data_IF_032607014769
#
_entry.id   IF_032607014769
#
_cell.length_a   1.000
_cell.length_b   1.000
_cell.length_c   1.000
_cell.angle_alpha   90.00
_cell.angle_beta   90.00
_cell.angle_gamma   90.00
#
_symmetry.space_group_name_H-M   'P 1'
#
loop_
_entity.id
_entity.type
_entity.pdbx_description
1 polymer ?
#
# COMPACT_ATOMS: atom_id res chain seq x y z
N UNK A 1 3.08 -29.33 2.79
CA UNK A 1 1.32 -29.35 2.52
C UNK A 1 1.52 -27.83 3.33
N UNK A 2 1.37 -26.85 2.56
CA UNK A 2 1.32 -25.88 2.92
C UNK A 2 -0.35 -25.26 2.78
N UNK A 3 -1.05 -25.05 3.61
CA UNK A 3 -3.02 -24.68 3.76
C UNK A 3 -2.75 -23.90 2.92
N UNK A 4 -3.74 -24.07 1.89
CA UNK A 4 -4.44 -22.92 1.12
C UNK A 4 -5.01 -21.98 1.61
N UNK A 5 -4.56 -20.71 1.58
CA UNK A 5 -4.97 -19.11 2.53
C UNK A 5 -6.19 -19.36 1.48
N UNK A 6 -7.56 -19.17 2.00
CA UNK A 6 -8.82 -19.24 1.17
C UNK A 6 -9.65 -17.82 1.66
N UNK A 7 -9.08 -17.50 2.55
CA UNK A 7 -9.70 -16.28 3.24
C UNK A 7 -8.89 -15.27 4.51
N UNK A 8 -9.05 -14.22 4.32
CA UNK A 8 -8.31 -13.27 5.65
C UNK A 8 -9.76 -12.45 6.24
N UNK A 9 -9.26 -11.89 7.12
CA UNK A 9 -10.07 -10.13 7.61
C UNK A 9 -10.01 -9.48 6.67
N UNK A 10 -8.76 -9.15 6.47
CA UNK A 10 -8.59 -7.86 5.60
C UNK A 10 -7.79 -8.31 4.41
N UNK A 11 -8.30 -7.79 3.38
CA UNK A 11 -7.39 -7.82 2.42
C UNK A 11 -7.12 -6.51 1.84
N UNK A 12 -5.29 -6.33 0.92
CA UNK A 12 -5.10 -4.92 0.95
C UNK A 12 -4.35 -5.41 -0.83
N UNK A 13 -4.98 -4.72 -1.83
CA UNK A 13 -4.09 -4.43 -3.22
C UNK A 13 -3.74 -3.49 -3.27
N UNK A 14 -2.21 -3.42 -3.07
CA UNK A 14 -1.31 -1.99 -3.90
C UNK A 14 -0.61 -1.92 -2.63
N UNK A 15 0.66 -2.01 -2.95
CA UNK A 15 2.15 -1.80 -2.50
C UNK A 15 2.34 -0.57 -1.97
N UNK A 16 1.84 0.57 -2.49
CA UNK A 16 2.49 2.21 -2.16
C UNK A 16 2.16 2.33 -0.45
N UNK A 17 2.42 3.51 -0.27
CA UNK A 17 2.68 3.98 1.27
C UNK A 17 1.58 3.42 1.86
N UNK A 18 0.19 3.73 1.43
CA UNK A 18 -1.40 4.01 2.45
C UNK A 18 -1.29 2.15 2.37
N UNK A 19 -1.47 1.09 1.52
CA UNK A 19 -1.59 -0.22 1.40
C UNK A 19 -0.54 -0.46 2.50
N UNK A 20 0.57 -0.38 2.22
CA UNK A 20 1.60 -0.64 3.01
C UNK A 20 1.28 -0.36 4.72
N UNK A 21 0.84 0.88 5.01
CA UNK A 21 0.66 1.16 6.32
C UNK A 21 -0.73 0.39 6.18
N UNK A 22 -2.00 0.61 5.67
CA UNK A 22 -2.90 0.01 6.31
C UNK A 22 -2.62 -1.47 6.47
N UNK A 23 -2.39 -2.26 5.75
CA UNK A 23 -1.68 -3.85 6.15
C UNK A 23 -1.11 -3.83 7.43
N UNK A 24 -0.20 -3.06 7.65
CA UNK A 24 0.87 -3.42 8.90
C UNK A 24 -0.08 -2.90 10.07
N UNK A 25 -0.91 -1.90 9.89
CA UNK A 25 -1.81 -1.51 11.06
C UNK A 25 -3.06 -2.54 11.25
N UNK A 26 -3.45 -3.07 10.01
CA UNK A 26 -4.49 -4.14 10.67
C UNK A 26 -3.79 -5.16 11.23
N UNK A 27 -3.19 -5.59 10.97
CA UNK A 27 -2.43 -7.04 11.69
C UNK A 27 -2.10 -6.58 12.86
N UNK A 28 -1.48 -5.18 13.15
CA UNK A 28 -1.00 -4.90 14.57
C UNK A 28 -2.82 -4.72 15.42
N UNK A 29 -3.52 -4.21 15.23
CA UNK A 29 -5.14 -4.15 15.58
C UNK A 29 -5.63 -5.36 15.79
N UNK A 30 -4.78 -7.01 14.86
CA UNK A 30 -5.54 -8.40 15.50
C UNK A 30 -5.53 -9.04 14.09
N UNK A 31 -6.38 -8.51 13.47
CA UNK A 31 -6.76 -9.22 11.95
C UNK A 31 -5.51 -9.84 11.47
N UNK A 32 -6.42 -11.09 10.54
CA UNK A 32 -5.41 -11.71 9.44
C UNK A 32 -5.57 -10.98 8.14
N UNK A 33 -4.18 -10.93 7.83
CA UNK A 33 -4.30 -9.70 6.84
C UNK A 33 -3.15 -10.17 5.80
N UNK A 34 -3.93 -9.93 4.60
CA UNK A 34 -2.85 -10.27 3.23
C UNK A 34 -2.76 -8.93 2.68
N UNK A 35 -1.63 -8.39 2.06
CA UNK A 35 -1.47 -7.17 1.24
C UNK A 35 -0.81 -8.36 -0.04
N UNK A 36 -1.44 -7.38 -1.10
CA UNK A 36 -1.00 -8.50 -2.65
C UNK A 36 -0.58 -7.05 -3.54
N UNK A 37 0.64 -7.04 -4.21
CA UNK A 37 1.08 -6.36 -4.67
C UNK A 37 1.91 -6.84 -6.36
N UNK A 38 1.33 -5.77 -7.17
CA UNK A 38 1.77 -6.02 -8.31
C UNK A 38 2.85 -6.52 -8.80
N UNK A 39 3.85 -5.19 -8.23
CA UNK A 39 5.54 -5.35 -8.12
C UNK A 39 5.80 -6.14 -6.81
N UNK A 40 7.48 -5.69 -6.65
CA UNK A 40 8.21 -6.93 -5.94
C UNK A 40 8.94 -6.36 -4.85
N UNK A 41 8.69 -4.99 -4.69
CA UNK A 41 8.41 -3.68 -3.97
C UNK A 41 7.96 -2.90 -3.27
N UNK A 42 7.65 -2.59 -2.17
CA UNK A 42 6.79 -2.28 -1.05
C UNK A 42 7.34 -0.42 -0.77
N UNK A 43 6.44 0.79 -0.93
CA UNK A 43 6.24 1.82 -0.34
C UNK A 43 5.60 2.55 -1.26
N UNK A 44 5.66 2.71 -2.80
CA UNK A 44 5.45 2.99 -3.73
C UNK A 44 6.72 4.28 -3.98
N UNK A 45 6.07 5.59 -4.13
CA UNK A 45 6.84 6.96 -3.92
C UNK A 45 7.62 7.10 -3.38
N UNK A 46 7.59 6.19 -1.95
CA UNK A 46 8.76 6.71 -0.83
C UNK A 46 10.11 5.06 -1.13
N UNK A 47 9.97 4.69 -1.94
CA UNK A 47 10.82 3.68 -2.97
C UNK A 47 10.72 2.96 -4.05
N UNK A 48 9.67 2.44 -4.54
CA UNK A 48 10.08 1.59 -6.03
C UNK A 48 9.75 3.10 -7.50
N UNK A 49 8.78 4.25 -6.84
CA UNK A 49 9.06 5.31 -7.81
C UNK A 49 10.42 5.71 -7.87
N UNK A 50 10.90 5.82 -7.25
CA UNK A 50 12.40 6.35 -6.61
C UNK A 50 12.48 8.01 -6.13
N UNK A 51 11.11 8.79 -5.95
CA UNK A 51 11.00 9.60 -5.66
C UNK A 51 11.55 10.16 -4.37
N UNK A 52 11.61 9.59 -2.94
CA UNK A 52 12.60 9.32 -1.86
C UNK A 52 12.99 10.84 -1.49
N UNK A 53 12.24 11.89 -1.50
CA UNK A 53 12.46 13.37 -0.98
C UNK A 53 11.15 13.49 -0.58
N UNK A 54 9.99 12.84 -0.33
CA UNK A 54 9.21 13.33 0.72
C UNK A 54 8.72 14.66 0.84
N UNK A 55 7.81 15.52 0.67
CA UNK A 55 7.44 16.80 1.37
C UNK A 55 7.11 16.45 2.46
N UNK A 56 7.50 17.62 3.45
CA UNK A 56 6.64 16.61 4.42
C UNK A 56 6.94 17.89 5.40
N UNK A 57 6.38 17.95 6.99
CA UNK A 57 6.81 18.75 8.05
C UNK A 57 7.78 18.51 8.75
N UNK A 58 9.04 19.05 9.26
CA UNK A 58 10.12 19.08 9.44
C UNK A 58 10.28 19.28 11.60
N UNK A 59 8.80 19.26 11.53
CA UNK A 59 8.43 19.79 12.68
C UNK A 59 8.76 18.42 13.75
N UNK A 60 9.38 18.20 14.50
CA UNK A 60 9.65 16.81 15.31
C UNK A 60 7.75 16.66 16.00
N UNK A 61 7.23 16.88 16.38
CA UNK A 61 5.87 16.77 17.30
C UNK A 61 4.81 15.71 15.99
N UNK A 62 5.11 16.54 14.74
CA UNK A 62 4.33 15.62 13.43
C UNK A 62 4.57 14.60 13.13
N UNK A 63 5.86 14.15 13.34
CA UNK A 63 6.59 13.15 12.81
C UNK A 63 6.29 11.66 14.41
N UNK A 64 4.91 11.60 13.93
CA UNK A 64 4.17 10.64 14.73
C UNK A 64 4.26 9.39 13.95
N UNK A 65 3.44 8.61 14.41
CA UNK A 65 2.98 7.00 14.04
C UNK A 65 4.19 6.53 12.88
N UNK A 66 3.57 5.74 11.80
CA UNK A 66 4.53 4.98 11.00
C UNK A 66 5.14 6.11 10.07
N UNK A 67 4.89 7.19 10.25
CA UNK A 67 5.76 8.31 9.43
C UNK A 67 7.10 8.66 9.96
N UNK A 68 6.63 8.88 11.55
CA UNK A 68 7.73 8.67 12.42
C UNK A 68 8.88 8.15 12.65
N UNK A 69 8.58 6.70 12.70
CA UNK A 69 8.69 5.44 12.57
C UNK A 69 10.20 5.32 11.59
N UNK A 70 9.26 5.50 10.35
CA UNK A 70 10.35 5.27 8.88
C UNK A 70 11.24 6.20 8.71
N UNK A 71 11.01 7.61 9.55
CA UNK A 71 12.09 8.74 9.46
C UNK A 71 13.34 8.59 10.56
N UNK A 72 12.61 7.80 11.89
CA UNK A 72 13.86 7.34 12.60
C UNK A 72 14.68 6.24 12.19
N UNK A 73 13.92 5.41 11.34
CA UNK A 73 14.53 3.82 10.84
C UNK A 73 15.33 4.66 9.90
N UNK A 74 14.77 5.04 8.29
CA UNK A 74 16.26 5.64 7.91
C UNK A 74 17.09 6.72 8.34
N UNK A 75 16.79 7.21 9.31
CA UNK A 75 17.93 7.91 10.07
C UNK A 75 19.17 6.49 10.31
N UNK A 76 18.79 6.13 11.10
CA UNK A 76 19.61 4.69 11.83
C UNK A 76 20.30 4.16 10.59
N UNK A 77 19.56 3.93 8.86
CA UNK A 77 20.45 2.95 8.50
C UNK A 77 20.94 4.12 7.52
N UNK A 78 20.80 5.18 7.23
CA UNK A 78 21.92 5.98 6.41
C UNK A 78 22.91 6.78 7.04
N UNK A 79 24.31 5.91 6.94
CA UNK A 79 25.07 6.18 7.70
C UNK A 79 25.98 7.90 7.46
N UNK A 80 25.22 8.39 6.17
CA UNK A 80 25.46 10.21 6.07
C UNK A 80 24.65 10.99 6.81
N UNK A 81 23.57 10.15 7.06
CA UNK A 81 22.38 10.56 7.51
C UNK A 81 21.54 11.14 6.52
N UNK A 82 20.26 11.95 6.47
CA UNK A 82 19.50 12.15 5.43
C UNK A 82 19.54 13.61 5.20
N UNK A 83 19.70 13.46 3.57
CA UNK A 83 20.13 14.49 2.60
C UNK A 83 18.71 15.41 2.53
N UNK A 84 19.72 17.00 2.31
CA UNK A 84 18.99 17.41 1.98
C UNK A 84 18.79 17.79 0.74
N UNK A 85 17.62 17.63 -0.31
CA UNK A 85 17.05 17.73 -1.59
C UNK A 85 15.98 18.76 -1.92
N UNK A 86 15.93 18.98 -3.02
CA UNK A 86 15.53 20.16 -3.51
C UNK A 86 13.93 20.91 -3.16
N UNK A 87 13.44 20.24 -2.37
CA UNK A 87 12.19 20.59 -1.37
C UNK A 87 11.91 19.71 -0.29
N UNK A 88 12.79 18.48 0.32
CA UNK A 88 12.18 17.55 0.88
C UNK A 88 13.86 17.89 2.35
N UNK A 89 13.85 17.59 3.26
CA UNK A 89 14.84 17.70 4.29
C UNK A 89 15.21 16.27 4.31
N UNK A 90 14.55 14.91 3.93
CA UNK A 90 14.58 13.80 4.26
C UNK A 90 14.63 13.17 2.81
N UNK A 91 15.84 13.33 2.08
CA UNK A 91 16.79 12.43 0.83
C UNK A 91 17.01 11.62 1.63
N UNK A 92 17.17 10.18 0.96
CA UNK A 92 17.52 8.88 1.11
C UNK A 92 17.62 8.03 0.07
N UNK A 93 18.04 6.84 -0.06
CA UNK A 93 18.27 5.79 -0.65
C UNK A 93 16.78 5.32 -0.65
N UNK A 94 16.09 4.73 -2.16
CA UNK A 94 14.93 3.92 -2.48
C UNK A 94 15.55 2.73 -1.35
N UNK A 95 16.66 1.89 -1.93
CA UNK A 95 16.79 0.42 -1.48
C UNK A 95 16.30 0.35 0.46
N UNK A 96 16.87 1.96 0.53
CA UNK A 96 16.63 1.83 2.47
C UNK A 96 15.27 1.81 2.77
N UNK A 97 14.57 2.73 2.10
CA UNK A 97 13.24 2.68 2.41
C UNK A 97 12.54 1.47 2.12
N UNK A 98 12.80 0.40 1.11
CA UNK A 98 12.08 -0.71 0.47
C UNK A 98 12.53 -1.36 1.53
N UNK A 99 13.79 -1.51 2.29
CA UNK A 99 14.37 -2.67 2.75
C UNK A 99 13.41 -2.52 4.52
N UNK A 100 13.25 -1.31 4.86
CA UNK A 100 12.83 -0.90 6.10
C UNK A 100 11.46 -1.57 5.85
N UNK A 101 10.62 -1.06 5.32
CA UNK A 101 8.79 -1.15 4.51
C UNK A 101 8.86 -3.24 4.50
N UNK A 102 10.02 -3.90 3.99
CA UNK A 102 10.00 -5.39 3.88
C UNK A 102 10.31 -6.21 5.23
N UNK A 103 10.99 -5.06 6.08
CA UNK A 103 11.27 -6.04 7.62
C UNK A 103 10.06 -5.89 8.34
N UNK A 104 9.45 -4.50 8.18
CA UNK A 104 8.29 -4.42 8.93
C UNK A 104 7.25 -5.02 8.56
N UNK A 105 6.85 -5.60 7.54
CA UNK A 105 5.91 -6.66 6.82
C UNK A 105 6.21 -7.77 7.64
N UNK A 106 7.43 -7.98 7.01
CA UNK A 106 8.08 -9.40 7.84
C UNK A 106 7.73 -9.70 9.41
N UNK A 107 7.76 -8.60 10.10
CA UNK A 107 7.43 -8.54 11.48
C UNK A 107 6.47 -9.05 11.98
N UNK A 108 5.26 -8.28 11.15
CA UNK A 108 4.18 -8.49 11.51
C UNK A 108 3.49 -9.78 11.48
N UNK A 109 3.09 -10.78 13.01
CA UNK A 109 2.88 -12.22 12.54
C UNK A 109 1.38 -12.65 11.47
N UNK A 110 0.85 -11.60 11.70
CA UNK A 110 -0.82 -11.92 10.85
C UNK A 110 -0.70 -11.14 9.86
N UNK A 111 0.41 -10.88 8.96
CA UNK A 111 0.44 -10.15 8.02
C UNK A 111 1.05 -11.47 7.15
N UNK A 112 0.57 -11.42 5.90
CA UNK A 112 1.39 -11.77 4.43
C UNK A 112 1.33 -10.67 3.45
N UNK A 113 2.00 -11.37 2.55
CA UNK A 113 2.55 -10.45 1.64
C UNK A 113 2.76 -10.94 0.43
N UNK A 114 1.70 -11.20 -0.66
CA UNK A 114 1.99 -12.13 -1.71
C UNK A 114 2.31 -10.98 -2.92
N UNK A 115 4.21 -10.51 -3.57
CA UNK A 115 4.26 -10.11 -5.02
C UNK A 115 3.78 -10.53 -6.05
N UNK A 116 3.83 -9.80 -6.98
CA UNK A 116 3.65 -9.82 -8.17
C UNK A 116 2.61 -10.65 -8.69
N UNK A 117 1.42 -10.30 -7.73
CA UNK A 117 -0.14 -10.38 -8.41
C UNK A 117 -0.83 -9.78 -9.47
N UNK A 118 -1.54 -10.26 -10.17
CA UNK A 118 -2.76 -9.71 -10.84
C UNK A 118 -3.77 -9.46 -10.48
N UNK A 119 -4.38 -8.71 -10.67
CA UNK A 119 -5.68 -8.37 -10.14
C UNK A 119 -6.94 -9.22 -11.23
N UNK A 120 -7.82 -9.50 -10.56
CA UNK A 120 -8.38 -10.28 -12.40
C UNK A 120 -10.00 -9.71 -11.88
N UNK A 121 -10.46 -9.90 -10.77
CA UNK A 121 -11.57 -9.70 -10.13
C UNK A 121 -12.02 -9.61 -9.12
N UNK A 122 -13.50 -8.82 -8.64
CA UNK A 122 -14.28 -8.70 -7.96
C UNK A 122 -15.11 -9.12 -7.48
N UNK A 123 -15.43 -9.72 -6.57
CA UNK A 123 -16.95 -10.48 -6.02
C UNK A 123 -17.47 -9.73 -5.13
N UNK A 124 -18.80 -9.59 -5.69
CA UNK A 124 -19.94 -9.17 -4.50
C UNK A 124 -21.21 -9.47 -4.30
N UNK A 125 -21.71 -9.52 -3.36
CA UNK A 125 -23.02 -9.64 -3.04
C UNK A 125 -24.05 -8.15 -2.47
N UNK A 126 -24.39 -7.51 -3.25
CA UNK A 126 -24.94 -6.53 -3.20
C UNK A 126 -23.79 -4.97 -2.69
N UNK A 127 -23.92 -4.26 -2.30
CA UNK A 127 -22.62 -4.07 -2.00
C UNK A 127 -21.34 -3.56 -1.57
N UNK A 128 -21.96 -4.94 -0.40
CA UNK A 128 -20.63 -5.79 0.10
C UNK A 128 -19.53 -7.16 -0.81
N UNK A 129 -18.37 -6.49 -0.96
CA UNK A 129 -17.24 -7.27 -1.59
C UNK A 129 -17.31 -8.35 -0.42
N UNK A 130 -17.01 -9.55 -1.12
CA UNK A 130 -16.81 -10.49 -0.41
C UNK A 130 -15.62 -11.60 -0.58
N UNK A 131 -15.36 -11.29 -1.86
CA UNK A 131 -13.94 -12.02 -2.02
C UNK A 131 -12.99 -11.15 -3.58
N UNK A 132 -12.16 -11.50 -3.94
CA UNK A 132 -10.97 -10.99 -4.61
C UNK A 132 -10.04 -12.31 -5.40
N UNK A 133 -10.18 -12.26 -6.95
CA UNK A 133 -9.78 -13.04 -7.77
C UNK A 133 -8.30 -12.14 -8.04
N UNK A 134 -6.95 -13.23 -8.29
CA UNK A 134 -5.68 -12.82 -8.53
C UNK A 134 -5.29 -13.99 -9.05
N UNK A 135 -4.01 -13.41 -10.28
CA UNK A 135 -3.02 -14.13 -10.53
C UNK A 135 -2.00 -13.77 -9.38
N UNK A 136 -1.33 -15.47 -8.68
CA UNK A 136 -0.12 -15.24 -7.91
C UNK A 136 1.03 -16.79 -8.52
N UNK A 137 2.08 -16.36 -9.01
CA UNK A 137 2.45 -17.43 -9.13
C UNK A 137 2.14 -18.15 -10.38
N UNK A 138 1.51 -17.96 -11.15
CA UNK A 138 1.16 -18.73 -12.76
C UNK A 138 -0.11 -19.40 -11.96
N UNK A 139 -0.68 -19.06 -11.19
CA UNK A 139 -2.17 -19.89 -10.61
C UNK A 139 -3.11 -19.02 -10.21
N UNK A 140 -4.33 -18.75 -10.41
CA UNK A 140 -4.93 -18.09 -10.24
C UNK A 140 -6.31 -18.64 -8.92
N UNK A 141 -6.14 -17.47 -7.64
CA UNK A 141 -6.55 -17.52 -6.66
C UNK A 141 -7.85 -16.76 -6.32
N UNK A 142 -8.72 -17.18 -5.47
CA UNK A 142 -10.04 -16.97 -5.03
C UNK A 142 -9.71 -16.27 -3.68
N UNK A 143 -9.53 -15.56 -2.75
CA UNK A 143 -9.20 -14.84 -2.09
C UNK A 143 -10.52 -14.35 -0.98
N UNK A 144 -11.04 -15.00 -0.14
CA UNK A 144 -12.47 -14.72 0.62
C UNK A 144 -11.88 -13.38 1.68
N UNK A 145 -12.57 -12.08 1.79
CA UNK A 145 -11.94 -11.43 2.96
C UNK A 145 -13.45 -10.76 3.22
N UNK A 146 -13.66 -9.90 4.51
CA UNK A 146 -14.27 -9.25 5.33
C UNK A 146 -14.32 -8.03 4.79
N UNK A 147 -12.95 -7.24 4.96
CA UNK A 147 -12.54 -5.73 3.94
C UNK A 147 -11.46 -6.26 3.13
N UNK A 148 -11.91 -5.01 2.45
CA UNK A 148 -10.83 -5.38 0.97
C UNK A 148 -10.45 -3.32 1.11
N UNK A 149 -9.19 -3.39 1.32
CA UNK A 149 -8.68 -1.70 0.88
C UNK A 149 -7.69 -1.83 -0.16
N UNK A 150 -8.33 -0.45 -0.83
CA UNK A 150 -7.35 -0.33 -1.83
C UNK A 150 -6.81 0.67 -1.75
N UNK A 151 -5.24 0.21 -2.06
CA UNK A 151 -4.13 0.80 -1.84
C UNK A 151 -3.51 0.99 -2.93
N UNK A 152 -4.09 0.77 -3.88
CA UNK A 152 -3.20 1.60 -5.36
C UNK A 152 -3.33 2.37 -5.29
N UNK A 153 -2.27 3.31 -6.78
CA UNK A 153 -2.01 4.30 -7.29
C UNK A 153 -3.44 5.46 -7.85
N UNK A 154 -3.99 4.52 -8.76
CA UNK A 154 -5.17 4.29 -9.76
C UNK A 154 -6.62 4.17 -8.93
N UNK A 155 -6.69 3.42 -7.99
CA UNK A 155 -8.27 2.75 -7.74
C UNK A 155 -8.43 1.85 -8.49
N UNK A 156 -7.64 0.85 -8.40
CA UNK A 156 -7.54 -0.28 -9.74
C UNK A 156 -8.98 -1.84 -8.87
N UNK A 157 -9.33 -1.31 -7.46
CA UNK A 157 -10.44 -2.13 -7.65
C UNK A 157 -11.90 -1.26 -7.54
N UNK A 158 -11.71 0.11 -7.84
CA UNK A 158 -12.70 0.79 -8.09
C UNK A 158 -14.26 0.18 -9.05
N UNK A 159 -13.17 0.07 -10.69
CA UNK A 159 -14.04 -0.11 -11.99
C UNK A 159 -14.56 -1.61 -11.38
N UNK A 160 -13.60 -2.76 -10.74
CA UNK A 160 -13.84 -3.73 -10.74
C UNK A 160 -15.21 -4.34 -9.89
N UNK A 161 -15.26 -3.56 -8.39
CA UNK A 161 -16.45 -3.40 -7.73
C UNK A 161 -17.54 -2.16 -8.30
N UNK A 162 -17.75 -2.28 -9.37
CA UNK A 162 -18.67 -1.28 -10.20
C UNK A 162 -18.80 -0.14 -8.82
N UNK A 163 -17.78 0.33 -8.52
CA UNK A 163 -17.95 1.85 -7.69
C UNK A 163 -18.30 3.08 -7.93
N UNK A 164 -19.02 3.64 -7.91
CA UNK A 164 -18.55 5.08 -8.88
C UNK A 164 -17.55 5.85 -8.62
N UNK A 165 -17.35 6.23 -9.64
CA UNK A 165 -15.51 6.97 -9.30
C UNK A 165 -15.43 7.95 -10.49
N UNK A 166 -15.11 8.80 -10.44
CA UNK A 166 -14.40 9.83 -11.36
C UNK A 166 -12.74 9.55 -12.63
N UNK A 167 -13.14 9.66 -13.72
CA UNK A 167 -12.10 9.50 -14.38
C UNK A 167 -11.64 10.73 -15.28
N UNK A 168 -10.66 11.01 -14.89
CA UNK A 168 -9.94 12.15 -16.11
C UNK A 168 -10.46 13.82 -15.65
N UNK A 169 -10.51 14.72 -16.62
CA UNK A 169 -11.11 16.17 -16.52
C UNK A 169 -12.87 15.91 -16.55
N UNK A 170 -13.71 16.60 -15.51
CA UNK A 170 -14.85 16.81 -16.02
C UNK A 170 -14.36 18.40 -16.48
N UNK A 171 -15.95 18.18 -17.47
CA UNK A 171 -16.21 19.40 -17.40
C UNK A 171 -16.75 20.56 -16.48
N UNK A 172 -16.03 22.03 -16.51
CA UNK A 172 -16.17 23.26 -15.84
C UNK A 172 -17.65 23.08 -15.55
N UNK A 173 -18.60 23.20 -16.12
CA UNK A 173 -20.12 23.60 -15.91
C UNK A 173 -20.81 22.28 -15.03
N UNK A 174 -19.76 21.22 -14.81
CA UNK A 174 -20.53 20.40 -14.22
C UNK A 174 -20.24 20.62 -12.26
N UNK A 175 -19.12 21.02 -12.21
CA UNK A 175 -18.73 21.35 -10.79
C UNK A 175 -17.96 22.39 -10.41
N UNK A 176 -18.20 23.86 -11.26
CA UNK A 176 -17.72 25.03 -11.19
C UNK A 176 -16.45 25.02 -11.05
N UNK A 177 -15.57 24.26 -11.38
CA UNK A 177 -14.09 24.40 -11.18
C UNK A 177 -13.30 24.82 -12.36
N UNK A 178 -12.45 25.89 -12.74
CA UNK A 178 -10.64 25.62 -13.28
C UNK A 178 -11.11 24.67 -13.89
N UNK A 179 -10.87 24.42 -15.02
CA UNK A 179 -10.69 23.10 -15.79
C UNK A 179 -9.71 23.30 -17.02
#
# INVERSE_FOLDING_TARGET
MSASLDSVDVLVWGGGTGGVAAAIQAARGGASTLLLTPGSWLGGMVSAAGVCCPDGNELTPWQTGLWGAFLRELERREPEGLDHNWVSCFGYRPTTAEQILQSWVAAEPKLLWWPGCRLLEVERHGSLITAVRVEANGEQRRLGCLVVIDGSDRGDLLPLAEAPFRFGWEAKEQWGEPS
#
